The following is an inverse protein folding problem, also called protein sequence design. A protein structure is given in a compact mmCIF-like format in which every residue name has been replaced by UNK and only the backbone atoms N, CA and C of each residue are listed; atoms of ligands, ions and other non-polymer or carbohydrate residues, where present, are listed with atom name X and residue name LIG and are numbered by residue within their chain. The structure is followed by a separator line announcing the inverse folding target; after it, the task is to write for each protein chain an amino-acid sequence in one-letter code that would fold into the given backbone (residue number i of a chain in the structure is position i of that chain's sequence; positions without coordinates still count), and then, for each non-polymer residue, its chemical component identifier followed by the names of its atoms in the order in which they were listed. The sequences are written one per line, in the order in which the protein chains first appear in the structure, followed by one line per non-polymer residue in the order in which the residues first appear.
data_IF_625454758306
#
_entry.id   IF_625454758306
#
_cell.length_a   1.000
_cell.length_b   1.000
_cell.length_c   1.000
_cell.angle_alpha   90.00
_cell.angle_beta   90.00
_cell.angle_gamma   90.00
#
_symmetry.space_group_name_H-M   'P 1'
#
loop_
_entity.id
_entity.type
_entity.pdbx_description
1 polymer ?
#
# COMPACT_ATOMS: atom_id res chain seq x y z
N UNK A 1 -11.94 -19.22 -50.01
CA UNK A 1 -10.82 -18.56 -48.62
C UNK A 1 -11.57 -17.14 -48.38
N UNK A 2 -12.26 -17.07 -47.11
CA UNK A 2 -13.23 -16.24 -46.40
C UNK A 2 -12.01 -15.69 -45.21
N UNK A 3 -11.69 -14.66 -45.36
CA UNK A 3 -10.95 -13.74 -43.82
C UNK A 3 -11.71 -13.84 -43.44
N UNK A 4 -11.93 -14.04 -42.28
CA UNK A 4 -12.22 -13.90 -41.00
C UNK A 4 -11.69 -12.53 -40.59
N UNK A 5 -12.65 -11.35 -40.64
CA UNK A 5 -12.12 -10.43 -39.74
C UNK A 5 -11.89 -10.74 -38.46
N UNK A 6 -10.71 -10.35 -37.84
CA UNK A 6 -10.39 -10.34 -36.64
C UNK A 6 -11.14 -9.91 -35.75
N UNK A 7 -11.66 -10.32 -34.26
CA UNK A 7 -12.09 -9.21 -33.35
C UNK A 7 -11.39 -8.29 -33.38
N UNK A 8 -12.09 -7.06 -32.90
CA UNK A 8 -10.94 -6.01 -32.64
C UNK A 8 -10.66 -6.46 -31.68
N UNK A 9 -9.18 -6.29 -30.59
CA UNK A 9 -8.44 -6.68 -30.05
C UNK A 9 -8.88 -5.82 -28.76
N UNK A 10 -9.79 -6.45 -27.55
CA UNK A 10 -10.41 -5.96 -26.66
C UNK A 10 -9.18 -4.81 -25.28
N UNK A 11 -9.32 -4.65 -24.68
CA UNK A 11 -8.73 -3.38 -23.86
C UNK A 11 -7.31 -4.64 -23.42
N UNK A 12 -6.44 -4.27 -23.56
CA UNK A 12 -5.32 -4.81 -22.57
C UNK A 12 -5.19 -4.52 -21.83
N UNK A 13 -4.58 -5.78 -20.73
CA UNK A 13 -4.87 -5.60 -19.57
C UNK A 13 -4.06 -4.25 -18.69
N UNK A 14 -3.00 -3.51 -19.49
CA UNK A 14 -2.38 -2.81 -19.14
C UNK A 14 -3.55 -1.40 -19.42
N UNK A 15 -4.25 -1.31 -20.46
CA UNK A 15 -5.56 -0.15 -20.22
C UNK A 15 -6.03 -0.27 -19.41
N UNK A 16 -6.69 -1.59 -18.96
CA UNK A 16 -7.29 -1.20 -17.59
C UNK A 16 -6.97 -1.22 -16.53
N UNK A 17 -5.43 -1.29 -16.67
CA UNK A 17 -4.89 -1.07 -15.15
C UNK A 17 -4.45 0.64 -15.42
N UNK A 18 -4.42 1.32 -16.47
CA UNK A 18 -4.10 2.52 -16.73
C UNK A 18 -5.62 3.50 -15.97
N UNK A 19 -6.56 2.42 -16.86
CA UNK A 19 -7.61 3.59 -16.37
C UNK A 19 -8.14 3.29 -14.76
N UNK A 20 -7.85 1.84 -14.16
CA UNK A 20 -8.25 2.00 -12.84
C UNK A 20 -7.51 3.00 -11.66
N UNK A 21 -6.21 3.19 -12.50
CA UNK A 21 -5.21 3.95 -11.73
C UNK A 21 -5.94 5.55 -12.12
N UNK A 22 -6.57 6.18 -13.18
CA UNK A 22 -6.85 6.92 -12.99
C UNK A 22 -8.39 7.60 -12.33
N UNK A 23 -9.14 6.05 -12.39
CA UNK A 23 -10.38 6.45 -11.94
C UNK A 23 -9.95 6.15 -9.78
N UNK A 24 -8.98 5.88 -9.70
CA UNK A 24 -8.22 5.08 -8.17
C UNK A 24 -7.76 6.55 -7.88
N UNK A 25 -6.94 7.47 -8.34
CA UNK A 25 -6.41 8.96 -8.59
C UNK A 25 -7.89 9.71 -8.17
N UNK A 26 -9.12 9.66 -9.02
CA UNK A 26 -10.15 10.80 -9.26
C UNK A 26 -10.61 10.95 -7.87
N UNK A 27 -10.86 9.50 -7.53
CA UNK A 27 -11.65 8.91 -6.25
C UNK A 27 -10.52 9.30 -5.10
N UNK A 28 -9.43 9.26 -4.90
CA UNK A 28 -8.47 9.27 -3.72
C UNK A 28 -8.41 11.40 -3.97
N UNK A 29 -7.79 12.05 -4.58
CA UNK A 29 -7.87 13.02 -4.88
C UNK A 29 -8.86 14.45 -5.12
N UNK A 30 -10.06 13.72 -5.78
CA UNK A 30 -10.92 14.70 -6.31
C UNK A 30 -12.06 14.38 -4.91
N UNK A 31 -11.79 13.27 -4.33
CA UNK A 31 -13.00 13.21 -3.10
C UNK A 31 -12.86 14.20 -2.19
N UNK A 32 -11.15 13.80 -2.00
CA UNK A 32 -10.56 15.03 -1.14
C UNK A 32 -10.88 16.14 -1.12
N UNK A 33 -10.70 16.82 -2.61
CA UNK A 33 -11.19 18.07 -2.97
C UNK A 33 -12.71 18.54 -2.50
N UNK A 34 -13.02 17.77 -2.84
CA UNK A 34 -14.10 18.25 -2.84
C UNK A 34 -15.66 17.81 -1.24
N UNK A 35 -14.65 17.19 -0.54
CA UNK A 35 -15.22 16.62 1.16
C UNK A 35 -14.57 17.46 2.31
N UNK A 36 -13.38 18.58 1.65
CA UNK A 36 -12.70 19.30 2.38
C UNK A 36 -12.36 20.73 2.24
N UNK A 37 -12.38 21.91 2.81
CA UNK A 37 -11.92 23.24 2.06
C UNK A 37 -10.60 23.65 1.60
N UNK A 38 -9.88 23.61 1.09
CA UNK A 38 -8.62 23.68 0.78
C UNK A 38 -8.13 24.78 1.92
N UNK A 39 -7.11 24.61 2.37
CA UNK A 39 -6.64 25.05 3.56
C UNK A 39 -6.47 24.12 5.18
N UNK A 40 -5.80 23.19 4.49
CA UNK A 40 -5.62 22.13 5.74
C UNK A 40 -4.03 21.80 5.31
N UNK A 41 -3.08 21.08 6.17
CA UNK A 41 -2.59 20.17 6.43
C UNK A 41 -2.73 18.76 6.02
N UNK A 42 -1.80 18.26 5.75
CA UNK A 42 -1.90 16.49 5.82
C UNK A 42 -2.29 15.80 6.95
N UNK A 43 -1.49 16.34 8.32
CA UNK A 43 -1.41 15.97 9.46
C UNK A 43 -3.35 16.19 10.29
N UNK A 44 -3.51 17.58 9.47
CA UNK A 44 -4.54 18.19 10.16
C UNK A 44 -5.81 17.03 9.23
N UNK A 45 -5.79 16.65 7.95
CA UNK A 45 -7.10 15.60 6.79
C UNK A 45 -6.78 14.00 8.06
N UNK A 46 -5.46 13.51 8.34
CA UNK A 46 -5.27 12.40 8.80
C UNK A 46 -6.29 11.93 10.27
N UNK A 47 -6.21 12.92 11.13
CA UNK A 47 -6.57 13.46 12.23
C UNK A 47 -8.16 13.64 12.60
N UNK A 48 -8.73 14.35 11.54
CA UNK A 48 -10.25 14.87 11.64
C UNK A 48 -11.24 13.71 11.20
N UNK A 49 -10.75 12.59 10.79
CA UNK A 49 -11.82 11.29 10.36
C UNK A 49 -11.37 10.15 9.72
N UNK A 50 -12.17 9.41 9.01
CA UNK A 50 -11.71 8.43 8.80
C UNK A 50 -11.75 9.38 7.30
N UNK A 51 -10.82 8.81 6.22
CA UNK A 51 -10.51 8.74 4.52
C UNK A 51 -11.38 8.10 3.98
N UNK A 52 -12.67 8.76 3.91
CA UNK A 52 -13.60 7.74 2.90
C UNK A 52 -13.72 8.29 1.73
N UNK A 53 -12.43 8.64 1.14
CA UNK A 53 -12.46 8.73 -0.21
C UNK A 53 -11.14 7.92 -0.46
N UNK A 54 -10.40 7.03 0.63
CA UNK A 54 -9.38 6.12 0.47
C UNK A 54 -10.54 4.71 0.76
N UNK A 55 -11.63 4.72 1.47
CA UNK A 55 -12.11 3.52 1.40
C UNK A 55 -13.43 3.43 0.56
N UNK A 56 -13.23 4.44 -0.53
CA UNK A 56 -14.21 4.60 -2.11
C UNK A 56 -13.37 3.84 -2.84
N UNK A 57 -12.06 3.92 -2.76
CA UNK A 57 -10.84 3.77 -3.88
C UNK A 57 -10.86 2.64 -3.33
N UNK A 58 -10.44 2.35 -2.24
CA UNK A 58 -10.55 0.50 -1.96
C UNK A 58 -11.26 -0.25 -2.36
N UNK A 59 -12.71 0.11 -1.96
CA UNK A 59 -13.70 -0.86 -2.30
C UNK A 59 -13.94 -0.51 -4.36
N UNK A 60 -13.72 0.66 -4.92
CA UNK A 60 -13.67 0.35 -6.04
C UNK A 60 -12.71 -0.65 -6.80
N UNK A 61 -11.02 -1.19 -6.43
CA UNK A 61 -10.42 -1.48 -6.71
C UNK A 61 -11.04 -3.33 -6.18
N UNK A 62 -11.58 -3.41 -5.59
CA UNK A 62 -11.78 -4.93 -5.11
C UNK A 62 -13.38 -5.01 -6.32
N UNK A 63 -14.10 -3.94 -6.27
CA UNK A 63 -15.17 -4.50 -7.90
C UNK A 63 -14.28 -4.40 -9.30
N UNK A 64 -13.48 -3.63 -9.45
CA UNK A 64 -13.03 -3.92 -10.78
C UNK A 64 -11.93 -5.21 -10.44
N UNK A 65 -11.54 -6.04 -9.69
CA UNK A 65 -10.70 -6.62 -9.56
C UNK A 65 -11.72 -8.05 -9.34
N UNK A 66 -12.54 -7.87 -9.00
CA UNK A 66 -13.54 -9.04 -9.30
C UNK A 66 -14.17 -8.90 -10.52
N UNK A 67 -14.84 -7.86 -11.30
CA UNK A 67 -15.30 -7.77 -12.73
C UNK A 67 -14.53 -8.07 -13.69
N UNK A 68 -13.19 -7.68 -13.69
CA UNK A 68 -12.23 -8.04 -14.77
C UNK A 68 -11.43 -9.32 -14.16
N UNK A 69 -11.66 -10.23 -13.31
CA UNK A 69 -11.66 -11.54 -12.90
C UNK A 69 -9.93 -11.49 -12.22
N UNK A 70 -9.36 -10.38 -11.97
CA UNK A 70 -7.56 -10.39 -11.54
C UNK A 70 -7.41 -11.38 -10.08
N UNK A 71 -7.04 -12.52 -10.20
CA UNK A 71 -6.71 -13.55 -9.23
C UNK A 71 -4.97 -13.23 -8.76
N UNK A 72 -4.55 -12.63 -9.70
CA UNK A 72 -3.05 -12.64 -9.12
C UNK A 72 -2.55 -11.52 -9.07
N UNK A 73 -3.21 -10.38 -7.73
CA UNK A 73 -2.82 -9.56 -7.20
C UNK A 73 -2.07 -9.54 -6.09
N UNK A 74 -1.01 -10.76 -6.09
CA UNK A 74 0.07 -10.92 -5.26
C UNK A 74 -0.48 -10.66 -3.79
N UNK A 75 -1.78 -10.86 -3.49
CA UNK A 75 -2.34 -10.71 -1.40
C UNK A 75 -1.93 -12.20 -0.89
N UNK A 76 -0.94 -13.14 -1.16
CA UNK A 76 -0.78 -14.15 -0.65
C UNK A 76 -0.10 -13.94 0.59
N UNK A 77 0.07 -15.19 1.36
CA UNK A 77 0.77 -15.41 2.73
C UNK A 77 2.46 -15.05 2.79
N UNK A 78 3.33 -14.20 3.57
CA UNK A 78 4.29 -14.31 3.43
C UNK A 78 5.20 -15.55 3.36
N UNK A 79 6.01 -16.29 2.53
CA UNK A 79 7.16 -17.45 2.83
C UNK A 79 7.76 -17.34 4.31
N UNK A 80 7.96 -18.68 4.86
CA UNK A 80 8.19 -19.24 6.32
C UNK A 80 9.86 -18.47 5.70
N UNK A 81 10.16 -18.09 7.00
CA UNK A 81 11.96 -17.39 7.06
C UNK A 81 12.19 -15.96 5.99
N UNK A 82 10.95 -15.63 5.35
CA UNK A 82 11.12 -13.97 4.63
C UNK A 82 11.06 -13.28 5.71
N UNK A 83 10.28 -12.95 6.47
CA UNK A 83 10.05 -11.80 7.45
C UNK A 83 11.08 -11.39 7.99
N UNK A 84 12.02 -11.44 8.55
CA UNK A 84 13.57 -11.13 8.25
C UNK A 84 14.29 -10.47 7.56
N UNK A 85 13.82 -10.19 6.35
CA UNK A 85 13.75 -9.45 5.25
C UNK A 85 13.19 -7.61 5.72
N UNK A 86 12.13 -7.93 6.63
CA UNK A 86 11.41 -6.50 7.29
C UNK A 86 12.07 -6.04 8.02
N UNK A 87 13.66 -6.22 8.20
CA UNK A 87 14.59 -5.76 9.37
C UNK A 87 14.80 -4.02 8.61
N UNK A 88 14.80 -3.81 7.86
CA UNK A 88 15.09 -2.54 6.76
C UNK A 88 14.61 -1.59 7.15
N UNK A 89 13.11 -1.59 6.29
CA UNK A 89 11.42 -1.38 6.34
C UNK A 89 11.06 -0.81 7.91
N UNK A 90 11.46 -2.79 8.77
CA UNK A 90 10.59 -1.89 10.21
C UNK A 90 12.24 -0.92 10.38
N UNK A 91 13.29 -0.94 10.86
CA UNK A 91 14.47 0.09 10.91
C UNK A 91 13.40 1.37 10.52
N UNK A 92 13.72 2.03 9.23
CA UNK A 92 13.35 2.85 8.91
C UNK A 92 12.03 3.58 9.82
N UNK A 93 10.79 2.59 9.89
CA UNK A 93 9.48 2.77 10.87
C UNK A 93 9.69 3.44 12.30
N UNK A 94 10.51 2.28 12.67
CA UNK A 94 11.04 2.60 13.93
C UNK A 94 11.87 4.03 14.26
N UNK A 95 12.71 4.55 13.37
CA UNK A 95 13.04 5.55 13.75
C UNK A 95 12.27 6.44 13.49
N UNK A 96 11.13 6.69 12.26
CA UNK A 96 9.99 7.34 12.26
C UNK A 96 9.31 7.52 13.64
N UNK A 97 9.45 6.38 14.70
CA UNK A 97 8.16 6.29 15.33
C UNK A 97 9.16 6.76 16.66
N UNK A 98 10.67 7.17 16.57
CA UNK A 98 11.36 7.41 17.75
C UNK A 98 11.22 8.77 17.48
N UNK A 99 11.49 9.23 16.02
CA UNK A 99 11.54 11.17 16.03
C UNK A 99 9.96 11.57 16.46
N UNK A 100 8.81 10.48 16.27
CA UNK A 100 7.70 11.15 17.02
C UNK A 100 7.52 10.86 18.27
N UNK A 101 8.37 10.12 18.80
CA UNK A 101 8.21 10.22 20.76
C UNK A 101 8.82 11.64 20.96
N UNK A 102 10.14 11.69 20.41
CA UNK A 102 10.80 12.55 20.77
C UNK A 102 9.87 14.25 20.29
N UNK A 103 9.37 14.56 19.13
CA UNK A 103 8.59 15.86 19.21
C UNK A 103 7.76 15.42 19.76
N UNK A 104 7.04 14.73 20.82
CA UNK A 104 5.60 14.17 21.35
C UNK A 104 4.63 14.08 20.65
N UNK A 105 3.91 12.71 20.95
CA UNK A 105 2.89 11.75 20.96
C UNK A 105 1.44 12.45 20.42
N UNK A 106 0.62 12.40 19.54
CA UNK A 106 -0.68 12.78 19.80
C UNK A 106 -1.21 11.96 20.68
N UNK A 107 -2.46 12.55 21.21
CA UNK A 107 -3.27 11.91 22.12
C UNK A 107 -3.98 10.17 21.25
N UNK A 108 -3.65 9.22 22.57
CA UNK A 108 -4.44 8.06 22.08
C UNK A 108 -5.72 8.08 20.77
N UNK A 109 -6.20 8.71 21.21
CA UNK A 109 -7.32 8.54 20.44
C UNK A 109 -7.11 8.91 18.37
N UNK A 110 -6.02 10.25 18.74
CA UNK A 110 -5.46 10.54 17.09
C UNK A 110 -4.99 9.84 16.86
N UNK A 111 -3.60 9.03 17.43
CA UNK A 111 -2.83 8.25 17.00
C UNK A 111 -3.14 6.55 16.53
N UNK A 112 -4.57 6.57 17.13
CA UNK A 112 -5.58 5.32 16.02
C UNK A 112 -6.13 5.71 15.17
N UNK A 113 -6.83 6.95 15.52
CA UNK A 113 -7.09 7.51 13.88
C UNK A 113 -5.83 7.60 13.06
N UNK A 114 -4.56 7.86 12.98
CA UNK A 114 -3.18 7.71 12.31
C UNK A 114 -3.43 6.14 11.72
N UNK A 115 -3.06 5.64 12.53
CA UNK A 115 -2.74 4.01 12.25
C UNK A 115 -3.54 3.36 11.38
N UNK A 116 -5.22 3.45 11.83
CA UNK A 116 -6.12 2.90 10.81
C UNK A 116 -6.08 3.83 9.65
N UNK A 117 -5.88 4.93 9.31
CA UNK A 117 -5.84 5.72 8.15
C UNK A 117 -4.88 5.59 7.16
N UNK A 118 -3.68 5.37 7.84
CA UNK A 118 -2.46 4.69 6.98
C UNK A 118 -2.09 3.30 6.67
N UNK A 119 -3.14 2.48 7.45
CA UNK A 119 -3.47 1.29 7.15
C UNK A 119 -3.84 1.04 5.98
N UNK A 120 -5.44 1.96 6.05
CA UNK A 120 -6.32 1.86 4.77
C UNK A 120 -5.79 2.60 3.41
N UNK A 121 -5.19 3.77 3.93
CA UNK A 121 -4.26 4.15 2.44
C UNK A 121 -2.71 2.86 2.08
N UNK A 122 -1.86 2.31 3.01
CA UNK A 122 -1.32 1.67 2.46
C UNK A 122 -1.93 0.21 2.01
N UNK A 123 -2.90 -0.16 1.94
CA UNK A 123 -3.78 -1.50 1.86
C UNK A 123 -4.18 -0.71 -0.02
N UNK A 124 -4.77 0.25 0.08
CA UNK A 124 -5.46 0.83 -0.71
C UNK A 124 -4.44 0.74 -2.34
N UNK A 125 -3.05 1.64 -1.84
CA UNK A 125 -1.82 1.67 -2.47
C UNK A 125 -0.97 0.34 -2.90
N UNK A 126 -1.00 -0.57 -1.91
CA UNK A 126 -0.80 -1.73 -2.57
C UNK A 126 -0.98 -2.66 -3.23
N UNK A 127 -2.45 -2.53 -3.60
CA UNK A 127 -3.28 -3.55 -4.03
C UNK A 127 -3.37 -2.23 -5.76
N UNK A 128 -3.06 -1.33 -5.83
CA UNK A 128 -3.43 -0.31 -6.73
C UNK A 128 -2.04 -0.09 -7.70
N UNK A 129 -1.01 -0.16 -7.00
CA UNK A 129 0.29 -0.48 -7.29
C UNK A 129 1.23 -1.67 -7.81
N UNK A 130 1.05 -2.29 -6.91
CA UNK A 130 1.46 -3.55 -6.76
C UNK A 130 0.47 -4.57 -7.41
N UNK A 131 -0.43 -4.74 -6.81
CA UNK A 131 -1.55 -5.63 -7.43
C UNK A 131 -2.26 -5.33 -8.99
N UNK A 132 -2.10 -4.10 -9.00
CA UNK A 132 -2.96 -4.10 -10.82
C UNK A 132 -2.29 -3.63 -11.33
N UNK A 133 -1.68 -2.44 -11.00
CA UNK A 133 -0.40 -1.78 -11.82
C UNK A 133 0.70 -2.25 -12.08
N UNK A 134 1.59 -3.19 -11.56
CA UNK A 134 2.79 -3.75 -11.69
C UNK A 134 3.00 -5.16 -12.56
N UNK A 135 1.67 -5.65 -11.68
CA UNK A 135 1.48 -7.15 -12.43
C UNK A 135 0.50 -6.73 -14.00
N UNK A 136 0.02 -5.50 -14.32
CA UNK A 136 0.23 -5.43 -16.21
C UNK A 136 1.26 -5.04 -16.37
N UNK A 137 2.32 -4.54 -16.53
CA UNK A 137 2.94 -4.42 -16.31
C UNK A 137 3.84 -5.20 -16.88
N UNK A 138 4.31 -6.58 -15.54
CA UNK A 138 4.69 -7.77 -16.35
C UNK A 138 4.36 -8.45 -16.82
N UNK A 139 3.34 -8.00 -17.65
CA UNK A 139 2.65 -9.30 -18.68
C UNK A 139 3.81 -8.17 -19.92
N UNK A 140 4.56 -8.05 -20.23
CA UNK A 140 4.74 -7.06 -21.39
C UNK A 140 6.27 -6.06 -21.34
N UNK A 141 6.50 -6.03 -19.84
CA UNK A 141 8.15 -5.65 -19.54
C UNK A 141 8.88 -6.60 -18.27
N UNK A 142 10.17 -6.90 -18.42
CA UNK A 142 10.78 -7.26 -17.71
C UNK A 142 10.80 -6.87 -16.40
N UNK A 143 11.21 -7.64 -15.65
CA UNK A 143 11.06 -6.99 -13.98
C UNK A 143 11.65 -5.88 -13.55
N UNK A 144 12.47 -5.34 -14.05
CA UNK A 144 13.11 -4.03 -13.23
C UNK A 144 12.59 -2.58 -14.20
N UNK A 145 12.36 -2.82 -15.39
CA UNK A 145 11.29 -1.80 -16.09
C UNK A 145 9.74 -1.82 -15.54
N UNK A 146 9.28 -2.79 -14.81
CA UNK A 146 8.08 -2.94 -14.11
C UNK A 146 7.86 -2.21 -13.14
N UNK A 147 9.71 -2.43 -12.01
CA UNK A 147 9.32 -1.86 -10.95
C UNK A 147 9.66 -0.43 -10.97
N UNK A 148 10.32 -0.13 -11.86
CA UNK A 148 11.11 1.30 -11.67
C UNK A 148 10.01 2.57 -12.53
N UNK A 149 8.95 1.99 -13.74
CA UNK A 149 7.81 2.44 -13.99
C UNK A 149 6.91 2.90 -12.44
N UNK A 150 6.07 1.44 -12.19
CA UNK A 150 5.58 1.61 -11.55
C UNK A 150 5.90 2.76 -10.01
N UNK A 151 7.02 2.28 -9.58
CA UNK A 151 7.37 3.37 -8.65
C UNK A 151 7.49 5.03 -8.87
N UNK A 152 7.64 5.29 -9.97
CA UNK A 152 7.92 6.23 -10.72
C UNK A 152 6.06 6.73 -10.47
N UNK A 153 5.44 6.25 -11.43
CA UNK A 153 3.85 6.46 -11.22
C UNK A 153 3.44 6.25 -9.74
N UNK A 154 3.76 5.66 -9.03
CA UNK A 154 3.12 5.74 -7.82
C UNK A 154 4.14 7.20 -6.44
N UNK A 155 5.03 7.63 -7.19
CA UNK A 155 5.32 8.89 -6.90
C UNK A 155 5.03 10.00 -7.30
N UNK A 156 4.69 9.90 -8.59
CA UNK A 156 4.08 10.67 -9.03
C UNK A 156 2.67 11.44 -8.90
N UNK A 157 1.27 10.35 -8.59
CA UNK A 157 0.48 10.42 -7.73
C UNK A 157 0.52 11.53 -6.46
N UNK A 158 1.89 11.13 -6.16
CA UNK A 158 1.56 12.04 -4.17
C UNK A 158 1.73 13.32 -4.56
N UNK A 159 2.36 13.95 -5.86
CA UNK A 159 2.42 15.44 -6.21
C UNK A 159 1.30 16.58 -5.83
N UNK A 160 -0.40 15.42 -6.15
CA UNK A 160 -1.13 15.74 -5.84
C UNK A 160 -1.65 16.39 -4.81
N UNK A 161 -1.18 15.89 -3.63
CA UNK A 161 -0.99 15.93 -2.81
C UNK A 161 -0.77 17.83 -2.57
N UNK A 162 0.00 17.89 -3.04
CA UNK A 162 0.64 19.61 -3.45
C UNK A 162 -0.66 20.36 -3.69
N UNK A 163 -1.83 19.67 -4.50
CA UNK A 163 -2.99 20.56 -5.01
C UNK A 163 -3.70 20.75 -3.66
N UNK A 164 -4.02 19.46 -3.14
CA UNK A 164 -5.01 19.38 -2.02
C UNK A 164 -4.36 20.62 -0.55
N UNK A 165 -3.11 20.66 -0.56
CA UNK A 165 -2.34 21.19 0.66
C UNK A 165 -1.80 22.34 0.16
N UNK A 166 -1.65 22.93 -1.05
CA UNK A 166 -0.85 23.72 -0.94
C UNK A 166 0.36 23.58 -1.12
N UNK A 167 0.96 22.87 -0.66
CA UNK A 167 2.60 22.74 -0.32
C UNK A 167 3.25 21.64 -1.16
N UNK A 168 3.09 22.46 -2.18
CA UNK A 168 4.29 21.53 -3.30
C UNK A 168 5.50 20.78 -3.04
N UNK A 169 6.11 22.11 -1.61
CA UNK A 169 7.59 21.23 -1.50
C UNK A 169 7.66 19.87 -0.71
N UNK A 170 6.53 19.96 -0.20
CA UNK A 170 6.27 18.75 0.89
C UNK A 170 5.75 17.93 0.28
N UNK A 171 4.51 18.12 -1.20
CA UNK A 171 4.47 16.83 -1.68
C UNK A 171 5.43 16.09 -2.62
N UNK A 172 6.31 17.10 -3.38
CA UNK A 172 7.84 16.96 -3.87
C UNK A 172 8.21 16.08 -3.50
N UNK A 173 8.02 16.19 -2.26
CA UNK A 173 10.05 15.37 -0.94
C UNK A 173 9.19 14.03 -0.56
N UNK A 174 7.45 14.13 -0.84
CA UNK A 174 6.38 13.05 -0.17
C UNK A 174 6.18 11.93 -1.50
N UNK A 175 6.60 12.83 -3.03
CA UNK A 175 6.66 11.78 -4.07
C UNK A 175 8.14 11.65 -4.47
N UNK A 176 9.31 11.60 -4.32
CA UNK A 176 10.04 11.13 -3.81
C UNK A 176 10.99 10.12 -2.90
N UNK A 177 10.24 10.34 -1.86
CA UNK A 177 10.42 9.17 -0.69
C UNK A 177 9.46 7.91 -1.17
N UNK A 178 8.48 8.36 -1.71
CA UNK A 178 7.53 7.28 -2.20
C UNK A 178 7.83 6.54 -3.33
N UNK A 179 8.55 7.33 -4.52
CA UNK A 179 9.13 6.59 -5.79
C UNK A 179 10.49 5.68 -5.07
N UNK A 180 11.34 6.10 -4.09
CA UNK A 180 12.34 5.33 -3.80
C UNK A 180 12.10 4.36 -2.75
N UNK A 181 10.49 4.16 -2.16
CA UNK A 181 9.62 3.11 -0.83
C UNK A 181 9.51 2.22 -2.13
N UNK A 182 9.06 2.54 -3.58
CA UNK A 182 8.02 1.71 -4.23
C UNK A 182 9.51 0.46 -4.66
N UNK A 183 10.70 1.27 -4.87
CA UNK A 183 12.16 0.62 -5.44
C UNK A 183 12.58 -0.28 -4.62
N UNK A 184 12.09 -0.06 -3.30
CA UNK A 184 12.45 -0.95 -2.38
C UNK A 184 11.71 -2.47 -2.03
N UNK A 185 10.56 -1.38 -1.57
CA UNK A 185 9.04 -2.45 -1.53
C UNK A 185 8.52 -3.23 -2.56
N UNK A 186 8.62 -2.69 -3.47
CA UNK A 186 8.13 -4.03 -4.87
C UNK A 186 9.04 -5.29 -5.17
N UNK A 187 10.40 -5.03 -4.75
CA UNK A 187 11.56 -6.28 -4.59
C UNK A 187 11.08 -7.17 -3.78
N UNK A 188 10.84 -6.60 -2.69
CA UNK A 188 10.66 -7.02 -1.23
C UNK A 188 9.52 -7.94 -1.02
N UNK A 189 8.52 -7.26 -1.99
CA UNK A 189 7.04 -7.88 -1.91
C UNK A 189 6.96 -9.03 -2.92
N UNK A 190 8.23 -9.20 -3.58
CA UNK A 190 8.21 -10.29 -4.50
C UNK A 190 8.40 -11.26 -3.73
N UNK A 191 9.42 -11.35 -2.54
CA UNK A 191 10.32 -12.13 -1.68
C UNK A 191 9.11 -12.81 -0.45
N UNK A 192 8.94 -11.19 -0.04
CA UNK A 192 7.32 -11.74 0.75
C UNK A 192 5.58 -11.22 -0.07
N UNK A 193 5.36 -12.00 -0.35
CA UNK A 193 3.76 -12.04 -0.27
C UNK A 193 3.04 -11.53 0.57
N UNK A 194 2.80 -10.29 0.61
CA UNK A 194 1.84 -9.79 1.57
C UNK A 194 2.10 -8.97 2.40
N UNK A 195 1.94 -7.97 3.23
CA UNK A 195 1.87 -6.94 4.23
C UNK A 195 0.54 -7.51 4.88
N UNK A 196 -0.22 -7.66 4.58
CA UNK A 196 -1.90 -7.91 4.90
C UNK A 196 -1.73 -8.93 6.03
N UNK A 197 -1.29 -9.61 5.37
CA UNK A 197 -0.97 -11.58 6.58
C UNK A 197 0.22 -11.11 7.53
N UNK A 198 1.34 -9.98 7.59
CA UNK A 198 2.09 -9.66 8.58
C UNK A 198 1.25 -9.10 9.70
N UNK A 199 0.51 -8.57 9.54
CA UNK A 199 -0.60 -7.88 10.22
C UNK A 199 -2.02 -8.68 10.79
N UNK A 200 -2.35 -9.84 9.98
CA UNK A 200 -2.69 -10.52 10.56
C UNK A 200 -2.13 -12.00 11.02
N UNK A 201 -0.65 -11.96 11.28
CA UNK A 201 0.38 -13.10 12.21
C UNK A 201 0.39 -12.23 14.09
N UNK A 202 0.53 -10.84 13.97
CA UNK A 202 0.66 -10.27 15.17
C UNK A 202 -0.16 -10.49 16.07
N UNK A 203 -1.65 -10.82 15.42
CA UNK A 203 -3.10 -11.46 16.61
C UNK A 203 -2.51 -12.57 17.34
N UNK A 204 -1.11 -13.25 16.91
CA UNK A 204 -1.33 -14.75 17.67
C UNK A 204 0.35 -14.58 18.48
N UNK A 205 0.81 -13.19 18.85
CA UNK A 205 2.28 -12.88 19.23
C UNK A 205 1.91 -13.15 20.81
N UNK A 206 0.71 -12.83 20.87
CA UNK A 206 0.21 -12.81 22.58
C UNK A 206 -0.30 -14.57 23.28
N UNK A 207 0.09 -15.21 22.20
CA UNK A 207 -0.96 -16.85 22.72
C UNK A 207 0.15 -17.83 22.76
N UNK A 208 1.92 -17.78 22.41
CA UNK A 208 2.42 -18.61 22.80
C UNK A 208 4.27 -18.70 22.99
N UNK A 209 4.57 -18.95 24.66
CA UNK A 209 5.81 -18.78 25.06
C UNK A 209 6.38 -20.10 24.06
N UNK A 210 7.93 -19.29 23.72
CA UNK A 210 8.47 -20.66 23.03
C UNK A 210 8.98 -21.94 23.61
N UNK A 211 8.59 -22.52 22.43
CA UNK A 211 8.74 -24.35 23.00
C UNK A 211 9.46 -24.73 23.75
N UNK A 212 10.51 -23.93 23.87
CA UNK A 212 12.01 -24.03 25.13
C UNK A 212 11.06 -24.09 26.21
N UNK A 213 10.56 -23.40 26.85
CA UNK A 213 10.15 -23.15 28.16
C UNK A 213 9.18 -24.44 28.71
N UNK A 214 8.61 -25.37 27.69
CA UNK A 214 7.16 -26.16 27.63
C UNK A 214 8.15 -27.29 28.46
N UNK A 215 9.53 -27.47 27.73
CA UNK A 215 10.54 -28.81 28.44
C UNK A 215 11.03 -28.62 29.91
N UNK A 216 10.95 -26.78 30.30
CA UNK A 216 11.67 -26.34 31.63
C UNK A 216 10.36 -26.91 32.74
N UNK A 217 9.53 -26.56 32.37
CA UNK A 217 7.92 -26.50 33.44
C UNK A 217 7.88 -28.02 33.51
N UNK A 218 7.82 -28.87 32.30
CA UNK A 218 7.44 -30.44 32.43
C UNK A 218 8.72 -31.21 33.30
N UNK A 219 9.61 -30.47 33.74
CA UNK A 219 11.06 -31.39 34.37
C UNK A 219 10.82 -30.60 35.86
N UNK A 220 10.58 -29.98 36.20
CA UNK A 220 10.33 -29.01 37.43
C UNK A 220 9.01 -29.92 38.56
N UNK A 221 8.11 -30.95 38.08
CA UNK A 221 7.20 -31.25 38.47
C UNK A 221 7.24 -32.88 38.37
N UNK A 222 8.41 -33.57 38.59
CA UNK A 222 8.65 -34.90 38.82
C UNK A 222 9.55 -34.50 40.22
#
# INVERSE_FOLDING_TARGET
MSCAKAKPAGPSRIGWALATLAAWTVITFGGALLLRPAERGLDEIVTQGVLWQVVLAAAMLVVVSIWRGWSDLGLNAPERGTLRLLWFPLLLVALQMLLALLLGLPSAGVGALILLNTACVGVSEEVMFRGVLYRAFRQRMKIWPAILLTSVLFGAVHVLNGVITGAFADALRQALVASCSGLLLIPLALVLPGLLYALWLLRHVHRAPPAGDRQAAGMATR
#
